data_IF_441937429094
#
_entry.id   IF_441937429094
#
_cell.length_a   1.000
_cell.length_b   1.000
_cell.length_c   1.000
_cell.angle_alpha   90.00
_cell.angle_beta   90.00
_cell.angle_gamma   90.00
#
_symmetry.space_group_name_H-M   'P 1'
#
loop_
_entity.id
_entity.type
_entity.pdbx_description
1 polymer ?
#
# COMPACT_ATOMS: atom_id res chain seq x y z
N UNK A 1 21.68 4.75 -6.47
CA UNK A 1 20.85 3.81 -5.72
C UNK A 1 19.76 3.91 -4.91
N UNK A 2 19.08 4.86 -4.37
CA UNK A 2 18.78 5.07 -2.90
C UNK A 2 17.49 4.95 -2.91
N UNK A 3 16.86 4.22 -3.73
CA UNK A 3 14.99 4.32 -4.46
C UNK A 3 14.24 3.08 -3.32
N UNK A 4 15.14 2.31 -3.06
CA UNK A 4 14.16 0.73 -2.49
C UNK A 4 13.94 0.81 -1.17
N UNK A 5 15.46 1.88 -0.32
CA UNK A 5 15.18 1.62 1.13
C UNK A 5 13.97 2.56 1.73
N UNK A 6 13.49 3.68 1.14
CA UNK A 6 12.97 4.29 0.93
C UNK A 6 10.98 4.16 1.25
N UNK A 7 11.10 3.28 0.30
CA UNK A 7 9.69 2.87 0.00
C UNK A 7 9.67 1.27 1.50
N UNK A 8 10.38 0.72 1.46
CA UNK A 8 10.66 -0.24 2.59
C UNK A 8 10.60 0.53 4.04
N UNK A 9 10.60 1.31 4.27
CA UNK A 9 10.41 2.36 5.65
C UNK A 9 9.04 2.96 5.08
N UNK A 10 8.31 3.46 4.64
CA UNK A 10 6.90 3.77 4.13
C UNK A 10 6.31 2.77 4.71
N UNK A 11 6.21 1.84 3.77
CA UNK A 11 5.22 0.33 4.02
C UNK A 11 5.89 -0.17 5.39
N UNK A 12 6.53 -0.19 5.88
CA UNK A 12 6.72 -0.64 7.70
C UNK A 12 6.02 0.88 8.37
N UNK A 13 6.56 1.73 8.65
CA UNK A 13 5.78 2.79 8.43
C UNK A 13 3.73 2.51 8.85
N UNK A 14 3.00 2.81 7.47
CA UNK A 14 2.44 2.49 7.25
C UNK A 14 1.60 0.67 7.89
N UNK A 15 2.27 -0.04 7.97
CA UNK A 15 1.93 -1.42 8.75
C UNK A 15 1.81 -0.99 10.06
N UNK A 16 2.99 -0.52 10.42
CA UNK A 16 3.13 -0.24 12.37
C UNK A 16 1.72 0.56 12.69
N UNK A 17 1.29 1.93 11.72
CA UNK A 17 0.16 2.23 12.09
C UNK A 17 -1.06 1.42 11.98
N UNK A 18 -1.42 0.74 10.66
CA UNK A 18 -2.66 0.20 11.09
C UNK A 18 -2.85 -0.91 12.53
N UNK A 19 -1.38 -1.73 12.62
CA UNK A 19 -1.34 -2.36 13.76
C UNK A 19 -1.73 -1.68 14.80
N UNK A 20 -1.54 -0.43 15.24
CA UNK A 20 -1.51 0.55 16.58
C UNK A 20 -3.07 0.82 16.49
N UNK A 21 -3.78 1.20 14.65
CA UNK A 21 -5.27 1.51 15.10
C UNK A 21 -6.02 0.31 15.29
N UNK A 22 -5.42 -1.35 15.04
CA UNK A 22 -6.36 -2.38 15.41
C UNK A 22 -6.47 -2.60 16.60
N UNK A 23 -4.98 -2.33 17.91
CA UNK A 23 -4.61 -2.47 19.00
C UNK A 23 -5.70 -1.41 19.51
N UNK A 24 -5.90 -0.45 18.97
CA UNK A 24 -7.26 0.84 19.96
C UNK A 24 -8.67 -0.68 19.31
N UNK A 25 -9.22 -0.44 18.03
CA UNK A 25 -10.30 -0.48 17.76
C UNK A 25 -10.69 -2.42 18.42
N UNK A 26 -10.01 -3.23 18.87
CA UNK A 26 -9.89 -4.14 19.24
C UNK A 26 -10.87 -4.16 20.62
N UNK A 27 -10.37 -3.43 21.27
CA UNK A 27 -10.99 -3.44 22.72
C UNK A 27 -12.29 -2.28 22.82
N UNK A 28 -12.38 -1.54 21.68
CA UNK A 28 -13.32 -0.69 21.63
C UNK A 28 -14.83 -1.99 21.22
N UNK A 29 -14.62 -3.00 20.14
CA UNK A 29 -15.83 -3.60 19.93
C UNK A 29 -16.28 -4.46 21.27
N UNK A 30 -14.66 -5.20 21.88
CA UNK A 30 -14.68 -5.97 23.48
C UNK A 30 -16.09 -4.82 24.34
N UNK A 31 -15.91 -3.56 24.41
CA UNK A 31 -16.61 -2.83 25.31
C UNK A 31 -17.44 -2.58 24.69
N UNK A 32 -18.35 -2.66 23.54
CA UNK A 32 -19.72 -2.66 22.91
C UNK A 32 -19.70 -1.23 22.60
N UNK A 33 -18.75 0.21 22.13
CA UNK A 33 -18.65 1.20 21.85
C UNK A 33 -19.28 1.76 20.64
N UNK A 34 -19.90 2.84 20.60
CA UNK A 34 -20.93 3.17 19.28
C UNK A 34 -20.10 2.91 18.09
N UNK A 35 -21.24 2.09 17.97
CA UNK A 35 -20.69 0.83 16.53
C UNK A 35 -20.21 1.70 15.21
N UNK A 36 -20.71 3.32 15.04
CA UNK A 36 -20.64 4.12 14.11
C UNK A 36 -18.94 4.17 14.02
N UNK A 37 -18.65 4.95 15.03
CA UNK A 37 -17.40 5.38 15.47
C UNK A 37 -16.51 4.20 14.98
N UNK A 38 -16.38 3.01 15.48
CA UNK A 38 -15.90 1.39 15.17
C UNK A 38 -15.55 1.61 14.02
N UNK A 39 -16.78 1.57 13.18
CA UNK A 39 -17.24 1.11 11.53
C UNK A 39 -15.95 2.53 11.04
N UNK A 40 -16.07 3.50 11.01
CA UNK A 40 -15.23 4.57 10.37
C UNK A 40 -13.83 4.74 10.79
N UNK A 41 -13.29 4.02 12.15
CA UNK A 41 -11.91 3.95 12.32
C UNK A 41 -11.43 2.35 11.23
N UNK A 42 -12.25 1.37 11.06
CA UNK A 42 -12.04 0.28 10.35
C UNK A 42 -11.66 0.36 9.13
N UNK A 43 -12.68 1.62 8.29
CA UNK A 43 -12.68 1.63 7.36
C UNK A 43 -11.23 2.71 6.76
N UNK A 44 -11.01 3.49 7.63
CA UNK A 44 -9.84 4.09 7.94
C UNK A 44 -8.72 3.20 8.10
N UNK A 45 -8.39 2.25 8.56
CA UNK A 45 -7.42 1.38 8.50
C UNK A 45 -7.25 -0.02 6.81
N UNK A 46 -8.89 0.26 6.38
CA UNK A 46 -8.67 -0.39 5.29
C UNK A 46 -8.26 0.62 4.38
N UNK A 47 -8.44 1.70 4.09
CA UNK A 47 -8.18 2.77 3.31
C UNK A 47 -6.36 2.82 3.90
N UNK A 48 -6.02 2.93 4.64
CA UNK A 48 -4.39 2.82 5.10
C UNK A 48 -4.04 1.43 4.54
N UNK A 49 -4.42 0.50 4.59
CA UNK A 49 -3.97 -1.18 4.45
C UNK A 49 -4.11 -0.84 3.01
N UNK A 50 -4.98 -0.72 1.81
CA UNK A 50 -5.01 -0.30 0.28
C UNK A 50 -3.95 0.28 -0.15
N UNK A 51 -3.68 1.26 0.04
CA UNK A 51 -2.18 2.43 -0.02
C UNK A 51 -0.97 1.76 0.25
N UNK A 52 -0.83 0.89 1.07
CA UNK A 52 0.53 -0.20 1.74
C UNK A 52 -0.05 -0.65 0.64
N UNK A 53 -0.94 -1.42 0.17
CA UNK A 53 -0.65 -2.68 -0.81
C UNK A 53 -0.09 -1.96 -1.93
N UNK A 54 -0.59 -1.06 -2.69
CA UNK A 54 -0.10 0.13 -3.65
C UNK A 54 1.63 0.33 -3.84
N UNK A 55 1.74 0.44 -2.51
CA UNK A 55 3.23 1.10 -2.37
C UNK A 55 4.27 -0.17 -2.42
N UNK A 56 3.65 -1.20 -1.65
CA UNK A 56 4.31 -2.97 -1.65
C UNK A 56 4.41 -3.23 -3.41
N UNK A 57 2.86 -3.35 -4.42
CA UNK A 57 3.24 -3.26 -5.32
C UNK A 57 4.11 -2.74 -6.33
N UNK A 58 4.15 -1.61 -6.53
CA UNK A 58 5.23 -0.23 -6.88
C UNK A 58 6.79 -0.70 -6.66
N UNK A 59 7.13 -1.36 -5.28
CA UNK A 59 8.07 -1.32 -4.93
C UNK A 59 8.56 -2.69 -5.68
N UNK A 60 7.43 -4.02 -5.97
CA UNK A 60 8.26 -4.97 -6.36
C UNK A 60 8.33 -4.81 -7.44
N UNK A 61 7.47 -4.12 -8.61
CA UNK A 61 7.68 -4.19 -9.94
C UNK A 61 8.86 -3.49 -9.98
N UNK A 62 9.62 -2.45 -9.28
CA UNK A 62 10.85 -1.82 -9.86
C UNK A 62 12.05 -2.58 -9.40
N UNK A 63 11.66 -3.61 -8.22
CA UNK A 63 12.86 -4.97 -7.85
C UNK A 63 12.91 -5.75 -9.14
N UNK A 64 12.12 -6.15 -9.61
CA UNK A 64 11.58 -6.96 -10.78
C UNK A 64 12.39 -6.71 -12.04
N UNK A 65 12.05 -5.29 -12.36
CA UNK A 65 12.33 -3.97 -13.66
C UNK A 65 13.74 -4.45 -13.64
N UNK A 66 14.71 -3.84 -12.04
CA UNK A 66 16.41 -3.97 -11.99
C UNK A 66 17.12 -5.20 -12.77
N UNK A 67 16.09 -6.59 -12.40
CA UNK A 67 16.66 -7.89 -12.62
C UNK A 67 16.67 -8.25 -14.14
N UNK A 68 15.01 -7.73 -14.86
CA UNK A 68 14.73 -7.93 -15.77
C UNK A 68 15.15 -7.63 -16.98
N UNK A 69 15.23 -6.91 -17.00
CA UNK A 69 15.74 -5.64 -18.45
C UNK A 69 17.55 -5.16 -18.42
N UNK A 70 18.28 -5.65 -19.93
CA UNK A 70 19.81 -5.60 -20.11
C UNK A 70 19.17 -3.74 -21.34
N UNK A 71 17.97 -4.08 -21.56
CA UNK A 71 18.06 -3.20 -23.16
C UNK A 71 16.99 -1.94 -22.70
N UNK A 72 17.77 -1.10 -22.84
CA UNK A 72 16.96 0.72 -22.76
C UNK A 72 15.19 0.57 -22.97
N UNK A 73 15.65 0.19 -24.18
CA UNK A 73 13.72 0.21 -24.81
C UNK A 73 12.63 -0.68 -23.89
N UNK A 74 13.04 -1.86 -23.67
CA UNK A 74 12.36 -3.06 -22.66
C UNK A 74 12.21 -2.25 -21.15
N UNK A 75 12.87 -1.84 -20.90
CA UNK A 75 13.01 -1.00 -19.45
C UNK A 75 11.64 -0.07 -19.67
N UNK A 76 11.29 0.87 -20.60
CA UNK A 76 11.23 1.88 -20.47
C UNK A 76 9.57 1.36 -21.03
N UNK A 77 9.56 0.75 -21.89
CA UNK A 77 8.05 0.27 -22.01
C UNK A 77 7.24 -0.38 -20.53
N UNK A 78 7.78 -1.22 -20.06
CA UNK A 78 7.92 -1.67 -18.59
C UNK A 78 7.39 -1.07 -17.62
N UNK A 79 8.82 0.35 -17.44
CA UNK A 79 7.71 1.47 -16.48
C UNK A 79 6.98 2.04 -16.47
N UNK A 80 6.38 1.94 -17.73
CA UNK A 80 4.88 2.93 -18.80
C UNK A 80 4.19 1.88 -17.78
N UNK A 81 3.97 0.87 -18.41
CA UNK A 81 3.06 -0.31 -18.06
C UNK A 81 3.24 -0.57 -16.31
N UNK A 82 4.07 -0.48 -15.50
CA UNK A 82 3.83 -0.66 -13.98
C UNK A 82 2.90 0.80 -13.61
N UNK A 83 3.60 1.78 -14.83
CA UNK A 83 2.36 2.99 -13.75
C UNK A 83 0.76 3.05 -14.26
N UNK A 84 0.60 2.56 -15.79
CA UNK A 84 -0.89 2.23 -15.79
C UNK A 84 -1.58 0.84 -14.96
N UNK A 85 -0.59 0.20 -14.23
CA UNK A 85 -1.45 -1.08 -13.77
C UNK A 85 -1.40 0.03 -12.09
N UNK A 86 -1.08 0.42 -12.26
CA UNK A 86 -1.16 1.03 -10.35
C UNK A 86 -1.97 1.99 -10.71
N UNK A 87 -2.01 3.15 -11.49
CA UNK A 87 -3.39 3.88 -11.51
C UNK A 87 -4.45 2.95 -11.90
N UNK A 88 -5.18 2.20 -12.96
CA UNK A 88 -5.79 1.08 -12.62
C UNK A 88 -6.27 0.82 -11.49
N UNK A 89 -5.46 0.15 -10.10
CA UNK A 89 -5.24 -0.75 -9.19
C UNK A 89 -6.18 0.77 -8.04
N UNK A 90 -5.09 1.66 -8.14
CA UNK A 90 -5.75 3.08 -7.33
C UNK A 90 -7.20 3.38 -7.77
N UNK A 91 -7.50 3.64 -8.76
CA UNK A 91 -8.91 3.68 -9.21
C UNK A 91 -10.12 2.49 -9.09
N UNK A 92 -9.72 1.13 -8.54
CA UNK A 92 -10.56 0.27 -8.63
C UNK A 92 -10.81 0.51 -6.96
N UNK A 93 -9.93 0.64 -6.25
CA UNK A 93 -9.78 0.89 -4.56
C UNK A 93 -10.77 2.02 -4.10
N UNK A 94 -10.85 3.13 -5.12
CA UNK A 94 -11.37 4.10 -4.47
C UNK A 94 -12.55 4.38 -5.18
N UNK A 95 -13.02 3.34 -5.62
CA UNK A 95 -14.83 3.54 -5.91
C UNK A 95 -15.09 2.37 -5.44
#
# INVERSE_FOLDING_TARGET
MKKSTANKERILIALKKARTSLEKIIPMVEQEKNCFSIIQQNLAIIGLLKNTNLLMLESYMQQHLDSANKNKLSRRNFETMQTEILKIIRTAQNK
#
